data_IF_104462934745
#
_entry.id   IF_104462934745
#
_cell.length_a   1.000
_cell.length_b   1.000
_cell.length_c   1.000
_cell.angle_alpha   90.00
_cell.angle_beta   90.00
_cell.angle_gamma   90.00
#
_symmetry.space_group_name_H-M   'P 1'
#
loop_
_entity.id
_entity.type
_entity.pdbx_description
1 polymer ?
#
# COMPACT_ATOMS: atom_id res chain seq x y z
N UNK A 1 60.01 38.06 -15.29
CA UNK A 1 58.35 38.08 -14.80
C UNK A 1 56.90 37.86 -15.64
N UNK A 2 56.57 36.53 -15.22
CA UNK A 2 54.81 36.56 -16.08
C UNK A 2 53.92 36.80 -15.20
N UNK A 3 53.41 37.71 -15.67
CA UNK A 3 51.99 38.07 -14.84
C UNK A 3 50.74 37.08 -15.42
N UNK A 4 50.06 36.95 -14.69
CA UNK A 4 48.85 35.63 -14.76
C UNK A 4 47.99 36.10 -14.20
N UNK A 5 46.39 36.60 -14.96
CA UNK A 5 45.44 37.14 -14.72
C UNK A 5 44.53 35.86 -14.45
N UNK A 6 44.16 34.77 -14.65
CA UNK A 6 43.49 33.44 -14.47
C UNK A 6 44.47 32.65 -14.28
N UNK A 7 43.50 31.66 -14.20
CA UNK A 7 44.46 30.42 -14.17
C UNK A 7 44.68 29.92 -15.46
N UNK A 8 46.15 29.03 -15.10
CA UNK A 8 46.66 28.91 -16.66
C UNK A 8 47.67 27.87 -16.29
N UNK A 9 48.13 27.23 -17.16
CA UNK A 9 48.95 26.35 -17.28
C UNK A 9 50.35 26.56 -18.17
N UNK A 10 51.20 26.83 -17.21
CA UNK A 10 52.81 26.93 -17.55
C UNK A 10 53.47 26.19 -18.37
N UNK A 11 53.67 25.80 -19.44
CA UNK A 11 54.15 24.67 -20.05
C UNK A 11 55.88 25.46 -20.59
N UNK A 12 56.87 24.86 -19.70
CA UNK A 12 58.35 25.33 -20.28
C UNK A 12 58.85 24.63 -20.80
N UNK A 13 59.92 24.71 -21.86
CA UNK A 13 60.79 24.28 -22.69
C UNK A 13 62.24 24.35 -22.55
N UNK A 14 62.96 23.76 -22.33
CA UNK A 14 64.29 23.95 -22.41
C UNK A 14 65.27 23.43 -23.44
N UNK A 15 65.67 24.06 -24.41
CA UNK A 15 66.61 23.62 -25.65
C UNK A 15 67.92 24.46 -25.43
N UNK A 16 69.11 23.80 -26.37
CA UNK A 16 69.92 24.26 -26.99
C UNK A 16 70.33 24.33 -28.49
N UNK A 17 69.02 23.55 -29.08
CA UNK A 17 68.95 22.94 -30.12
C UNK A 17 68.51 21.69 -30.66
N UNK A 18 68.58 21.06 -29.24
CA UNK A 18 67.64 19.88 -29.20
C UNK A 18 66.95 20.06 -27.98
N UNK A 19 65.42 19.74 -27.47
CA UNK A 19 64.42 19.53 -27.15
C UNK A 19 65.33 19.03 -25.91
N UNK A 20 65.67 19.30 -24.54
CA UNK A 20 66.35 18.55 -23.59
C UNK A 20 65.31 18.48 -22.43
N UNK A 21 64.26 19.39 -21.94
CA UNK A 21 63.24 19.07 -20.25
C UNK A 21 62.35 19.81 -21.15
N UNK A 22 60.84 19.37 -20.74
CA UNK A 22 59.64 19.89 -20.65
C UNK A 22 59.34 19.60 -19.49
N UNK A 23 58.58 21.02 -18.70
CA UNK A 23 57.97 20.84 -17.90
C UNK A 23 56.99 21.55 -17.97
N UNK A 24 55.68 21.20 -16.95
CA UNK A 24 54.16 21.99 -16.73
C UNK A 24 53.94 22.62 -15.38
N UNK A 25 53.48 23.39 -14.81
CA UNK A 25 53.49 24.02 -14.01
C UNK A 25 51.88 24.32 -13.81
N UNK A 26 50.82 24.04 -13.01
CA UNK A 26 49.25 24.70 -13.12
C UNK A 26 49.07 26.23 -12.03
N UNK A 27 49.26 26.90 -12.33
CA UNK A 27 48.87 28.25 -11.40
C UNK A 27 47.48 28.19 -11.41
N UNK A 28 46.58 27.84 -10.24
CA UNK A 28 45.24 28.44 -9.89
C UNK A 28 45.54 29.79 -9.17
N UNK A 29 44.49 30.98 -10.01
CA UNK A 29 44.13 31.60 -9.17
C UNK A 29 42.69 31.88 -7.95
N UNK A 30 42.86 31.38 -7.05
CA UNK A 30 42.37 31.60 -5.72
C UNK A 30 41.45 32.99 -5.83
N UNK A 31 40.19 32.91 -6.79
CA UNK A 31 39.09 34.11 -6.38
C UNK A 31 38.63 33.85 -4.70
N UNK A 32 37.50 34.97 -4.48
CA UNK A 32 37.27 34.13 -3.50
C UNK A 32 36.34 32.90 -3.84
N UNK A 33 35.78 32.34 -2.57
CA UNK A 33 34.54 31.13 -2.84
C UNK A 33 33.50 31.96 -2.40
N UNK A 34 32.89 31.60 -3.24
CA UNK A 34 31.40 31.80 -3.07
C UNK A 34 30.83 31.31 -1.77
N UNK A 35 30.35 31.86 -0.26
CA UNK A 35 30.16 31.26 0.47
C UNK A 35 28.46 30.34 0.50
N UNK A 36 28.82 29.01 0.96
CA UNK A 36 27.40 28.25 0.86
C UNK A 36 26.56 27.78 2.51
N UNK A 37 25.99 27.24 1.81
CA UNK A 37 25.64 27.26 3.29
C UNK A 37 24.58 25.42 3.26
N UNK A 38 25.04 24.85 3.70
CA UNK A 38 24.32 23.52 4.13
C UNK A 38 23.12 23.25 5.46
N UNK A 39 22.15 22.94 5.99
CA UNK A 39 21.47 22.45 6.67
C UNK A 39 21.48 21.07 6.85
N UNK A 40 21.30 20.42 8.16
CA UNK A 40 21.57 19.13 8.80
C UNK A 40 20.19 18.90 9.76
N UNK A 41 19.32 17.96 9.42
CA UNK A 41 18.92 17.94 8.11
C UNK A 41 18.64 18.81 6.81
N UNK A 42 18.81 18.33 5.27
CA UNK A 42 18.49 19.14 4.41
C UNK A 42 16.54 19.20 4.27
N UNK A 43 16.09 19.93 3.83
CA UNK A 43 14.87 20.12 3.73
C UNK A 43 14.14 18.83 3.30
N UNK A 44 13.19 18.74 4.04
CA UNK A 44 12.29 17.27 4.55
C UNK A 44 10.95 17.54 5.32
N UNK A 45 9.97 16.64 5.14
CA UNK A 45 8.59 16.24 5.50
C UNK A 45 9.06 15.85 7.10
N UNK A 46 8.27 16.15 8.09
CA UNK A 46 7.70 15.42 9.53
C UNK A 46 6.79 15.96 9.88
N UNK A 47 6.77 14.65 10.61
CA UNK A 47 5.23 14.18 11.49
C UNK A 47 4.93 15.24 12.78
N UNK A 48 5.86 15.09 14.37
CA UNK A 48 5.70 15.57 15.21
C UNK A 48 6.66 16.83 14.85
N UNK A 49 8.14 17.23 15.20
CA UNK A 49 9.09 17.91 14.75
C UNK A 49 10.03 17.75 13.98
N UNK A 50 10.79 18.73 13.76
CA UNK A 50 11.97 18.47 12.86
C UNK A 50 12.94 19.49 13.71
N UNK A 51 14.12 18.99 13.85
CA UNK A 51 15.69 19.69 14.75
C UNK A 51 16.31 19.83 13.61
N UNK A 52 17.06 21.36 13.24
CA UNK A 52 18.08 21.34 12.21
C UNK A 52 19.23 22.53 12.50
N UNK A 53 20.32 21.99 12.21
CA UNK A 53 21.49 23.20 12.19
C UNK A 53 22.03 23.77 10.88
N UNK A 54 22.75 24.68 10.73
CA UNK A 54 23.15 25.16 9.92
C UNK A 54 24.71 24.79 10.16
N UNK A 55 25.42 25.07 8.44
CA UNK A 55 27.41 25.36 8.69
C UNK A 55 27.42 25.71 7.12
N UNK A 56 28.37 26.55 7.09
CA UNK A 56 28.55 27.25 5.83
C UNK A 56 29.92 27.03 5.27
N UNK A 57 30.77 27.69 4.50
CA UNK A 57 31.81 27.09 3.48
C UNK A 57 32.54 28.03 2.59
N UNK A 58 33.17 28.69 2.78
CA UNK A 58 34.06 28.86 3.68
C UNK A 58 33.05 29.93 5.11
N UNK A 59 33.94 29.44 6.07
CA UNK A 59 33.15 30.10 7.43
C UNK A 59 33.03 31.66 7.19
N UNK A 60 31.46 32.02 7.43
CA UNK A 60 31.06 33.42 7.33
C UNK A 60 30.04 33.59 8.45
N UNK A 61 29.16 34.76 8.94
CA UNK A 61 28.13 34.62 9.23
C UNK A 61 27.15 33.96 8.55
N UNK A 62 26.13 33.60 8.81
CA UNK A 62 25.33 33.15 8.53
C UNK A 62 23.76 34.15 8.95
N UNK A 63 23.46 35.20 8.00
CA UNK A 63 22.00 35.57 8.68
C UNK A 63 20.57 34.67 8.15
N UNK A 64 19.64 34.49 9.09
CA UNK A 64 18.49 33.76 8.67
C UNK A 64 17.26 34.70 8.79
N UNK A 65 16.54 33.80 8.10
CA UNK A 65 14.66 34.34 8.25
C UNK A 65 14.35 32.80 8.38
N UNK A 66 12.80 33.00 9.20
CA UNK A 66 11.97 32.02 9.15
C UNK A 66 10.21 31.90 9.15
N UNK A 67 9.86 33.34 9.01
CA UNK A 67 8.64 34.20 8.65
C UNK A 67 8.40 34.19 7.13
N UNK A 68 9.05 34.11 6.36
CA UNK A 68 9.15 34.39 4.89
C UNK A 68 9.34 35.29 4.49
N UNK A 69 9.94 36.13 4.71
CA UNK A 69 10.68 37.36 4.54
C UNK A 69 12.01 36.38 3.96
N UNK A 70 12.90 37.68 2.69
CA UNK A 70 14.10 37.46 2.31
C UNK A 70 15.44 37.90 3.54
N UNK A 71 16.11 36.66 3.56
CA UNK A 71 17.37 37.27 4.39
C UNK A 71 18.17 38.44 3.71
N UNK A 72 18.90 39.30 4.41
CA UNK A 72 19.72 40.13 3.64
C UNK A 72 20.75 40.15 5.56
N UNK A 73 21.85 41.23 4.86
CA UNK A 73 22.86 41.31 6.06
C UNK A 73 22.14 42.23 7.57
N UNK A 74 20.93 42.54 7.71
CA UNK A 74 20.69 43.27 9.10
C UNK A 74 19.41 42.20 9.20
N UNK A 75 19.30 40.85 8.62
CA UNK A 75 18.82 39.88 9.69
C UNK A 75 19.19 39.13 10.69
N UNK A 76 18.66 38.26 11.58
CA UNK A 76 19.64 37.80 13.15
C UNK A 76 20.58 37.41 12.18
N UNK A 77 21.45 36.93 13.08
CA UNK A 77 22.71 35.92 12.95
C UNK A 77 22.58 34.62 13.52
N UNK A 78 22.52 33.34 12.89
CA UNK A 78 22.65 32.23 13.13
C UNK A 78 23.98 32.36 13.96
N UNK A 79 23.55 31.71 15.81
CA UNK A 79 24.57 31.87 16.76
C UNK A 79 25.15 30.06 16.91
N UNK A 80 25.04 28.97 16.05
CA UNK A 80 25.04 27.63 16.00
C UNK A 80 23.91 26.57 17.00
N UNK A 81 22.62 27.51 17.32
CA UNK A 81 21.38 26.64 17.96
C UNK A 81 20.64 25.92 17.13
N UNK A 82 19.93 25.35 17.89
CA UNK A 82 19.84 24.03 16.89
C UNK A 82 18.02 24.44 16.58
N UNK A 83 17.49 24.81 15.46
CA UNK A 83 16.04 25.03 15.39
C UNK A 83 15.10 23.91 15.53
N UNK A 84 14.14 23.66 15.74
CA UNK A 84 12.98 22.99 16.46
C UNK A 84 11.37 23.67 15.75
N UNK A 85 11.10 23.03 14.42
CA UNK A 85 10.07 23.12 14.07
C UNK A 85 8.63 22.51 14.05
N UNK A 86 7.37 23.33 14.41
CA UNK A 86 6.42 21.68 14.78
C UNK A 86 5.13 21.82 13.63
N UNK A 87 5.64 23.37 12.72
CA UNK A 87 4.59 23.58 11.62
C UNK A 87 5.83 23.83 9.99
N UNK A 88 4.86 23.39 9.17
CA UNK A 88 5.18 23.86 7.28
C UNK A 88 6.27 25.45 8.02
N UNK A 89 7.57 25.36 7.63
CA UNK A 89 8.34 26.56 7.67
C UNK A 89 9.48 26.47 6.66
N UNK A 90 9.61 28.24 5.87
CA UNK A 90 10.78 28.11 5.15
C UNK A 90 12.15 29.10 6.12
N UNK A 91 13.03 27.86 5.95
CA UNK A 91 14.32 28.66 6.56
C UNK A 91 14.90 29.34 5.41
N UNK A 92 15.16 30.35 5.45
CA UNK A 92 16.11 31.01 4.40
C UNK A 92 17.40 32.03 4.98
N UNK A 93 18.27 31.77 4.28
CA UNK A 93 20.10 31.62 4.78
C UNK A 93 20.40 33.02 3.95
N UNK A 94 20.94 33.96 4.22
CA UNK A 94 21.95 35.02 3.59
C UNK A 94 23.36 34.85 3.95
N UNK A 95 24.38 35.19 3.57
CA UNK A 95 25.53 34.86 3.32
C UNK A 95 26.20 35.90 2.41
N UNK A 96 27.57 36.25 2.98
CA UNK A 96 27.93 37.08 1.68
C UNK A 96 29.70 37.02 2.16
N UNK A 97 30.65 36.92 0.99
CA UNK A 97 32.10 36.93 1.17
C UNK A 97 32.71 37.93 -0.33
N UNK A 98 33.79 38.59 -0.10
CA UNK A 98 34.00 39.27 -1.21
C UNK A 98 33.66 40.28 -2.51
N UNK A 99 32.32 40.48 -2.23
CA UNK A 99 31.27 40.78 -3.09
C UNK A 99 30.46 40.07 -3.71
N UNK A 100 30.69 39.01 -3.34
CA UNK A 100 29.42 37.75 -3.36
C UNK A 100 28.39 37.16 -2.22
N UNK A 101 27.41 37.04 -2.68
CA UNK A 101 26.45 36.65 -1.88
C UNK A 101 25.16 35.47 -2.39
N UNK A 102 24.79 34.80 -1.34
CA UNK A 102 24.02 33.92 -1.81
C UNK A 102 22.66 33.82 -0.88
N UNK A 103 21.36 33.68 -1.47
CA UNK A 103 20.19 33.30 -1.12
C UNK A 103 20.05 32.04 -0.64
N UNK A 104 19.85 31.50 0.08
CA UNK A 104 19.35 29.86 0.22
C UNK A 104 18.04 29.30 0.84
N UNK A 105 17.48 29.11 0.51
CA UNK A 105 15.96 28.12 0.93
C UNK A 105 16.29 26.67 1.20
N UNK A 106 15.51 26.30 2.78
CA UNK A 106 15.69 24.82 3.44
C UNK A 106 13.82 24.74 3.27
N UNK A 107 13.07 24.21 2.86
CA UNK A 107 11.69 23.85 3.05
C UNK A 107 11.54 22.58 4.08
N UNK A 108 10.82 22.80 5.36
CA UNK A 108 10.42 21.69 6.37
C UNK A 108 9.51 21.80 6.37
N UNK A 109 8.55 20.63 5.88
CA UNK A 109 7.13 20.50 5.16
C UNK A 109 6.29 19.71 6.62
N UNK A 110 5.22 20.39 7.29
CA UNK A 110 4.35 19.83 8.71
C UNK A 110 3.64 19.17 7.87
N UNK A 111 3.86 17.39 7.66
CA UNK A 111 2.84 16.95 7.29
C UNK A 111 1.65 16.16 8.09
N UNK A 112 0.58 16.36 8.18
CA UNK A 112 -0.65 15.90 8.85
C UNK A 112 0.00 14.27 8.91
N UNK A 113 0.50 13.62 9.95
CA UNK A 113 -0.48 11.95 10.36
C UNK A 113 -0.74 11.77 9.22
N UNK A 114 -0.36 10.82 7.90
CA UNK A 114 -0.97 9.69 7.40
C UNK A 114 -1.92 8.97 8.03
N UNK A 115 -3.26 9.39 8.28
CA UNK A 115 -4.17 8.37 8.77
C UNK A 115 -3.66 7.57 8.40
N UNK A 116 -3.76 6.04 9.18
CA UNK A 116 -3.01 5.22 9.75
C UNK A 116 -2.87 4.53 8.52
N UNK A 117 -1.35 4.19 7.85
CA UNK A 117 -1.15 3.38 6.52
C UNK A 117 -2.27 2.12 6.66
N UNK A 118 -3.03 1.55 7.92
CA UNK A 118 -4.06 0.83 7.89
C UNK A 118 -5.24 1.79 8.08
N UNK A 119 -6.33 1.51 7.41
CA UNK A 119 -7.62 2.70 8.05
C UNK A 119 -8.82 1.41 7.59
N UNK A 120 -9.66 1.53 8.54
CA UNK A 120 -11.20 0.78 8.32
C UNK A 120 -12.08 2.01 8.29
N UNK A 121 -12.84 2.31 7.34
CA UNK A 121 -13.44 3.33 7.30
C UNK A 121 -13.30 4.68 7.37
N UNK A 122 -12.11 5.01 6.42
CA UNK A 122 -11.13 5.93 6.36
C UNK A 122 -12.06 7.53 6.29
N UNK A 123 -12.28 8.14 6.93
CA UNK A 123 -13.12 9.64 6.67
C UNK A 123 -14.42 9.24 6.75
N UNK A 124 -14.82 8.20 7.77
CA UNK A 124 -15.75 8.08 8.16
C UNK A 124 -16.92 7.15 6.56
N UNK A 125 -16.12 7.24 5.61
CA UNK A 125 -16.77 6.17 4.68
C UNK A 125 -17.45 4.69 4.97
N UNK A 126 -18.35 4.64 4.32
CA UNK A 126 -19.54 3.18 4.16
C UNK A 126 -19.69 3.15 2.89
N UNK A 127 -19.01 3.34 1.96
CA UNK A 127 -19.05 3.04 0.93
C UNK A 127 -20.40 4.41 0.30
N UNK A 128 -20.97 3.81 -1.59
CA UNK A 128 -21.41 5.07 -1.62
C UNK A 128 -23.41 4.28 -2.56
N UNK A 129 -24.11 5.23 -2.55
CA UNK A 129 -25.18 4.50 -3.01
C UNK A 129 -24.69 4.95 -4.53
N UNK A 130 -25.47 4.29 -5.31
CA UNK A 130 -25.32 4.77 -7.15
C UNK A 130 -26.22 4.17 -7.73
N UNK A 131 -27.44 5.04 -8.18
CA UNK A 131 -28.64 4.75 -8.79
C UNK A 131 -28.47 4.29 -9.81
N UNK A 132 -27.58 4.63 -10.60
CA UNK A 132 -27.57 3.80 -11.67
C UNK A 132 -26.97 2.58 -12.38
N UNK A 133 -26.71 1.89 -11.00
CA UNK A 133 -25.67 0.56 -10.64
C UNK A 133 -24.54 0.60 -11.13
N UNK A 134 -23.74 -0.11 -11.24
CA UNK A 134 -22.57 -0.47 -11.72
C UNK A 134 -22.40 -1.83 -12.93
N UNK A 135 -21.25 -1.14 -13.84
CA UNK A 135 -21.33 -2.14 -15.14
C UNK A 135 -20.50 -3.39 -14.51
N UNK A 136 -20.60 -4.43 -14.15
CA UNK A 136 -19.80 -5.52 -13.79
C UNK A 136 -18.47 -5.42 -14.85
N UNK A 137 -17.15 -5.80 -14.28
CA UNK A 137 -16.34 -6.41 -15.42
C UNK A 137 -16.12 -7.03 -15.95
N UNK A 138 -15.51 -7.42 -17.14
CA UNK A 138 -15.70 -8.55 -17.66
C UNK A 138 -14.74 -9.17 -18.17
N UNK A 139 -13.98 -10.09 -17.70
CA UNK A 139 -12.57 -10.25 -17.99
C UNK A 139 -12.57 -10.88 -19.38
N UNK A 140 -11.67 -9.84 -20.40
CA UNK A 140 -11.60 -10.37 -21.66
C UNK A 140 -11.53 -11.53 -22.04
N UNK A 141 -10.59 -12.39 -21.11
CA UNK A 141 -9.96 -13.45 -21.24
C UNK A 141 -11.27 -14.44 -20.74
N UNK A 142 -12.18 -14.21 -20.84
CA UNK A 142 -13.51 -15.03 -20.82
C UNK A 142 -14.09 -15.37 -22.41
N UNK A 143 -13.81 -16.17 -23.03
CA UNK A 143 -14.28 -16.17 -24.50
C UNK A 143 -15.28 -16.00 -25.05
N UNK A 144 -15.86 -14.98 -26.17
CA UNK A 144 -16.70 -14.60 -26.30
C UNK A 144 -17.60 -13.42 -25.70
N UNK A 145 -17.26 -12.62 -24.96
CA UNK A 145 -17.51 -10.84 -24.84
C UNK A 145 -16.76 -10.25 -24.76
N UNK A 146 -16.96 -8.97 -25.38
CA UNK A 146 -15.90 -7.69 -25.53
C UNK A 146 -15.59 -7.35 -24.51
N UNK A 147 -14.64 -7.67 -23.46
CA UNK A 147 -14.00 -7.26 -22.06
C UNK A 147 -14.06 -5.69 -21.83
N UNK A 148 -14.90 -5.45 -20.66
CA UNK A 148 -14.77 -4.46 -20.16
C UNK A 148 -13.68 -4.18 -19.03
N UNK A 149 -12.97 -3.18 -19.81
CA UNK A 149 -11.90 -3.60 -18.69
C UNK A 149 -11.74 -2.40 -17.45
N UNK A 150 -12.58 -1.66 -17.27
CA UNK A 150 -12.80 -0.45 -16.78
C UNK A 150 -12.79 -0.48 -15.35
N UNK A 151 -11.76 -0.40 -14.25
CA UNK A 151 -12.39 0.15 -13.32
C UNK A 151 -13.54 1.64 -13.01
N UNK A 152 -13.92 2.25 -14.25
CA UNK A 152 -14.44 3.72 -14.36
C UNK A 152 -15.33 3.96 -13.58
N UNK A 153 -16.23 2.95 -13.05
CA UNK A 153 -17.03 3.17 -11.92
C UNK A 153 -16.90 3.58 -10.67
N UNK A 154 -15.84 3.07 -10.01
CA UNK A 154 -15.22 3.22 -8.77
C UNK A 154 -14.46 4.71 -8.45
N UNK A 155 -14.43 5.49 -7.41
CA UNK A 155 -14.32 6.23 -6.97
C UNK A 155 -13.60 6.03 -5.36
N UNK A 156 -12.45 6.82 -4.93
CA UNK A 156 -12.06 7.23 -3.63
C UNK A 156 -12.77 7.47 -2.67
N UNK A 157 -13.76 7.95 -2.63
CA UNK A 157 -14.55 8.48 -1.67
C UNK A 157 -15.63 6.80 -1.70
N UNK A 158 -15.54 5.53 -2.51
CA UNK A 158 -16.10 4.42 -2.30
C UNK A 158 -15.26 3.76 -0.92
N UNK A 159 -14.27 3.79 -0.32
CA UNK A 159 -12.90 3.16 -0.25
C UNK A 159 -13.47 2.82 1.41
N UNK A 160 -13.58 1.60 1.80
CA UNK A 160 -13.80 1.09 3.06
C UNK A 160 -13.07 0.71 4.07
N UNK A 161 -11.80 0.22 3.43
CA UNK A 161 -10.76 -0.07 3.85
C UNK A 161 -9.62 0.49 3.33
N UNK A 162 -8.92 1.08 3.70
CA UNK A 162 -7.36 1.09 3.35
C UNK A 162 -5.75 0.34 4.00
N UNK A 163 -5.66 -0.53 3.10
CA UNK A 163 -4.18 -1.50 3.72
C UNK A 163 -2.91 -0.57 3.18
N UNK A 164 -2.12 -1.79 3.58
CA UNK A 164 -0.81 -1.13 2.55
C UNK A 164 -0.44 -2.22 1.76
N UNK A 165 0.50 -2.24 0.74
CA UNK A 165 1.53 -2.91 -0.04
C UNK A 165 2.86 -3.33 0.53
N UNK A 166 3.08 -4.74 -0.33
CA UNK A 166 4.61 -5.74 0.42
C UNK A 166 4.41 -5.79 2.11
N UNK A 167 3.25 -5.75 2.14
CA UNK A 167 3.00 -6.23 3.97
C UNK A 167 2.46 -7.59 4.11
N UNK A 168 2.00 -8.40 3.41
CA UNK A 168 2.02 -10.21 3.12
C UNK A 168 3.10 -11.00 3.87
N UNK A 169 2.66 -12.01 3.84
CA UNK A 169 3.48 -12.98 4.41
C UNK A 169 4.79 -13.23 3.36
N UNK A 170 4.49 -13.16 1.90
CA UNK A 170 5.53 -13.20 1.20
C UNK A 170 6.51 -12.25 1.25
N UNK A 171 6.23 -11.25 1.54
CA UNK A 171 7.37 -10.06 1.75
C UNK A 171 8.03 -10.29 3.01
N UNK A 172 7.99 -10.71 3.97
CA UNK A 172 8.74 -11.57 5.39
C UNK A 172 10.17 -12.97 4.95
N UNK A 173 9.13 -13.84 4.03
CA UNK A 173 10.19 -15.26 3.65
C UNK A 173 9.82 -15.78 2.10
N UNK A 174 8.89 -15.22 1.67
CA UNK A 174 8.65 -16.32 0.65
C UNK A 174 8.41 -15.43 -1.01
N UNK A 175 9.75 -14.48 -1.28
CA UNK A 175 9.58 -13.05 -2.40
C UNK A 175 9.17 -14.32 -3.75
N UNK A 176 9.26 -15.42 -3.98
CA UNK A 176 9.58 -15.74 -4.84
C UNK A 176 8.46 -16.55 -5.11
N UNK A 177 6.97 -16.48 -4.55
CA UNK A 177 6.13 -17.75 -4.09
C UNK A 177 5.07 -16.65 -5.15
N UNK A 178 3.86 -17.48 -5.98
CA UNK A 178 3.12 -17.16 -6.53
C UNK A 178 1.46 -18.03 -6.40
N UNK A 179 0.28 -16.95 -6.61
CA UNK A 179 0.37 -15.21 -7.36
C UNK A 179 0.56 -14.78 -6.39
N UNK A 180 0.99 -13.24 -6.17
CA UNK A 180 1.18 -11.75 -5.16
C UNK A 180 -0.36 -11.81 -4.72
N UNK A 181 -0.43 -12.25 -3.13
CA UNK A 181 -1.68 -12.04 -2.74
C UNK A 181 -1.88 -10.79 -1.54
N UNK A 182 -1.69 -9.53 -2.04
CA UNK A 182 -1.28 -8.44 -1.22
C UNK A 182 -2.74 -7.71 -1.78
N UNK A 183 -3.80 -7.54 -1.20
CA UNK A 183 -4.79 -6.61 -1.25
C UNK A 183 -4.35 -5.12 -0.67
N UNK A 184 -4.71 -4.32 -1.08
CA UNK A 184 -4.17 -2.82 -0.66
C UNK A 184 -5.66 -2.07 -0.31
N UNK A 185 -6.91 -2.33 -0.97
CA UNK A 185 -7.51 -1.58 -0.72
C UNK A 185 -9.29 -2.43 -1.48
N UNK A 186 -10.41 -1.55 0.09
CA UNK A 186 -11.35 -2.31 -0.21
C UNK A 186 -12.27 -1.44 -0.13
N UNK A 187 -13.41 -1.39 -1.32
CA UNK A 187 -14.41 -0.15 -2.07
C UNK A 187 -15.70 -0.76 -1.84
N UNK A 188 -16.72 -0.01 -1.70
CA UNK A 188 -18.33 -0.47 -1.35
C UNK A 188 -19.03 0.44 -1.95
N UNK A 189 -19.95 -0.16 -2.55
CA UNK A 189 -20.86 0.63 -3.13
C UNK A 189 -22.34 0.08 -3.31
N UNK A 190 -23.37 0.50 -3.79
CA UNK A 190 -24.26 -0.28 -3.80
C UNK A 190 -26.13 0.87 -4.65
N UNK A 191 -26.99 -0.65 -5.16
CA UNK A 191 -28.03 0.61 -6.07
C UNK A 191 -28.74 -0.20 -5.40
N UNK A 192 -30.74 -0.07 -5.91
CA UNK A 192 -31.49 -0.50 -5.41
C UNK A 192 -31.54 -2.07 -5.32
N UNK A 193 -30.97 -2.54 -5.56
CA UNK A 193 -30.94 -4.32 -5.65
C UNK A 193 -29.56 -5.12 -5.27
N UNK A 194 -28.54 -4.48 -5.47
CA UNK A 194 -27.21 -5.16 -5.42
C UNK A 194 -26.32 -4.14 -4.63
N UNK A 195 -25.22 -4.86 -4.07
CA UNK A 195 -24.11 -4.22 -3.25
C UNK A 195 -22.73 -5.14 -4.06
N UNK A 196 -22.16 -3.84 -4.73
CA UNK A 196 -20.55 -3.93 -5.39
C UNK A 196 -19.54 -4.20 -4.46
N UNK A 197 -18.96 -5.08 -4.67
CA UNK A 197 -17.39 -4.72 -3.58
C UNK A 197 -16.57 -4.55 -4.94
N UNK A 198 -14.94 -3.94 -4.54
CA UNK A 198 -13.94 -3.84 -5.21
C UNK A 198 -12.90 -3.88 -4.43
N UNK A 199 -12.36 -4.58 -5.00
CA UNK A 199 -10.84 -5.28 -4.01
C UNK A 199 -9.58 -4.88 -4.95
N UNK A 200 -8.49 -4.04 -4.15
CA UNK A 200 -7.32 -3.50 -5.16
C UNK A 200 -6.20 -4.59 -4.71
N UNK A 201 -5.83 -5.34 -5.35
CA UNK A 201 -4.18 -5.89 -5.71
C UNK A 201 -2.88 -5.01 -5.73
N UNK A 202 -2.17 -5.19 -5.12
CA UNK A 202 -0.60 -4.16 -5.45
C UNK A 202 0.36 -5.48 -5.78
N UNK A 203 1.22 -5.32 -6.45
CA UNK A 203 2.56 -6.11 -6.52
C UNK A 203 3.67 -4.91 -6.86
N UNK A 204 4.49 -5.04 -5.41
CA UNK A 204 5.60 -4.02 -5.64
C UNK A 204 6.68 -4.47 -4.84
N UNK A 205 7.02 -5.94 -5.40
CA UNK A 205 8.62 -6.65 -5.69
C UNK A 205 9.42 -5.95 -6.16
N UNK A 206 8.94 -5.15 -7.54
CA UNK A 206 9.85 -4.00 -8.50
C UNK A 206 10.33 -2.60 -7.79
N UNK A 207 9.50 -2.48 -6.73
CA UNK A 207 10.05 -1.40 -6.17
C UNK A 207 11.23 -2.16 -5.00
N UNK A 208 10.70 -3.07 -3.98
CA UNK A 208 11.75 -3.19 -2.73
C UNK A 208 12.07 -4.95 -3.06
N UNK A 209 12.02 -5.69 -3.80
CA UNK A 209 12.84 -6.50 -4.53
C UNK A 209 12.65 -7.21 -5.61
N UNK A 210 13.37 -6.00 -6.38
CA UNK A 210 14.09 -5.84 -7.65
C UNK A 210 14.49 -7.41 -8.62
N UNK A 211 15.44 -7.99 -7.65
CA UNK A 211 15.88 -8.69 -8.20
C UNK A 211 15.25 -10.52 -8.27
N UNK A 212 14.30 -10.27 -7.28
CA UNK A 212 12.62 -11.39 -7.74
C UNK A 212 11.58 -10.74 -8.43
N UNK A 213 11.31 -9.58 -8.69
CA UNK A 213 10.54 -9.28 -9.89
C UNK A 213 10.08 -9.60 -10.48
N UNK A 214 8.60 -9.93 -10.80
CA UNK A 214 8.13 -11.05 -11.62
C UNK A 214 8.45 -12.70 -11.93
N UNK A 215 9.42 -12.99 -11.17
CA UNK A 215 9.92 -14.32 -10.76
C UNK A 215 9.10 -15.25 -12.00
N UNK A 216 8.96 -16.51 -11.51
CA UNK A 216 7.53 -17.39 -11.98
C UNK A 216 6.17 -16.40 -11.78
N UNK A 217 6.19 -15.06 -11.62
CA UNK A 217 5.14 -15.08 -10.94
C UNK A 217 3.48 -14.57 -12.42
N UNK A 218 2.58 -15.19 -11.41
CA UNK A 218 1.18 -14.95 -12.10
C UNK A 218 0.02 -14.28 -11.40
N UNK A 219 -0.61 -13.64 -12.68
CA UNK A 219 -1.67 -12.70 -11.84
C UNK A 219 -2.68 -13.34 -10.92
N UNK A 220 -3.13 -13.24 -9.71
CA UNK A 220 -3.75 -13.62 -8.86
C UNK A 220 -5.12 -14.32 -9.72
N UNK A 221 -5.57 -13.96 -10.63
CA UNK A 221 -6.73 -14.19 -11.69
C UNK A 221 -6.12 -15.35 -12.71
N UNK A 222 -4.91 -16.00 -12.25
CA UNK A 222 -4.93 -17.11 -12.95
C UNK A 222 -4.31 -18.78 -12.55
N UNK A 223 -4.30 -18.40 -10.74
CA UNK A 223 -4.05 -19.10 -10.16
C UNK A 223 -5.22 -19.88 -8.93
N UNK A 224 -6.08 -20.92 -9.15
CA UNK A 224 -6.84 -21.34 -8.06
C UNK A 224 -6.67 -21.44 -6.93
N UNK A 225 -6.33 -19.55 -6.12
CA UNK A 225 -6.22 -19.47 -4.96
C UNK A 225 -7.48 -19.48 -4.42
N UNK A 226 -7.89 -19.71 -3.05
CA UNK A 226 -9.12 -19.61 -2.01
C UNK A 226 -9.42 -18.04 -1.53
N UNK A 227 -10.47 -17.36 -2.00
CA UNK A 227 -10.37 -15.89 -1.53
C UNK A 227 -11.83 -16.09 -0.43
N UNK A 228 -11.68 -15.29 0.27
CA UNK A 228 -12.87 -15.38 1.62
C UNK A 228 -13.43 -13.64 1.81
N UNK A 229 -14.87 -13.61 1.42
CA UNK A 229 -15.55 -12.46 1.95
C UNK A 229 -16.34 -12.72 2.86
N UNK A 230 -16.19 -12.43 4.89
CA UNK A 230 -16.37 -12.57 5.63
C UNK A 230 -17.64 -11.47 5.65
N UNK A 231 -18.91 -11.65 6.41
CA UNK A 231 -19.94 -10.62 6.46
C UNK A 231 -20.27 -10.46 7.87
N UNK A 232 -20.75 -9.24 8.18
CA UNK A 232 -21.95 -9.57 9.56
C UNK A 232 -22.97 -9.12 8.81
N UNK A 233 -23.90 -9.43 8.94
CA UNK A 233 -25.64 -9.37 7.45
C UNK A 233 -26.21 -9.11 9.32
N UNK A 234 -26.07 -8.85 10.18
CA UNK A 234 -26.88 -8.82 11.66
C UNK A 234 -27.72 -9.61 11.86
N UNK A 235 -27.75 -10.97 10.96
CA UNK A 235 -28.23 -12.39 11.60
C UNK A 235 -27.68 -13.49 12.84
N UNK A 236 -26.65 -13.31 13.40
CA UNK A 236 -26.31 -14.17 14.31
C UNK A 236 -24.96 -14.10 14.08
N UNK A 237 -24.16 -15.38 14.59
CA UNK A 237 -22.72 -14.79 14.04
C UNK A 237 -22.14 -16.45 14.31
N UNK A 238 -21.20 -16.79 13.45
CA UNK A 238 -20.22 -18.00 13.61
C UNK A 238 -18.68 -17.83 13.58
N UNK A 239 -17.92 -19.02 14.39
CA UNK A 239 -16.42 -19.11 14.12
C UNK A 239 -16.16 -19.07 12.96
N UNK A 240 -16.39 -19.35 11.77
CA UNK A 240 -16.15 -19.58 10.73
C UNK A 240 -16.31 -20.93 9.97
N UNK A 241 -15.88 -21.81 11.11
CA UNK A 241 -15.88 -23.17 10.65
C UNK A 241 -17.10 -24.27 10.81
N UNK A 242 -16.88 -25.10 9.80
CA UNK A 242 -17.89 -26.23 9.72
C UNK A 242 -18.22 -27.20 11.38
N UNK A 243 -19.62 -27.52 11.34
CA UNK A 243 -19.74 -28.38 12.62
C UNK A 243 -18.46 -29.69 12.83
N UNK A 244 -17.74 -30.15 12.35
CA UNK A 244 -16.35 -30.78 12.63
C UNK A 244 -15.32 -29.76 12.71
N UNK A 245 -15.50 -28.70 12.89
CA UNK A 245 -13.77 -27.93 13.36
C UNK A 245 -13.43 -27.74 12.35
N UNK A 246 -13.37 -28.08 10.92
CA UNK A 246 -12.50 -27.41 9.55
C UNK A 246 -13.16 -25.71 8.97
N UNK A 247 -12.54 -25.62 7.99
CA UNK A 247 -12.88 -24.79 6.58
C UNK A 247 -13.71 -25.53 5.94
N UNK A 248 -15.05 -25.37 5.80
CA UNK A 248 -15.86 -25.93 4.86
C UNK A 248 -15.22 -25.89 2.89
N UNK A 249 -14.38 -25.02 3.05
CA UNK A 249 -13.89 -25.32 1.62
C UNK A 249 -12.73 -26.37 1.50
N UNK A 250 -12.75 -27.24 2.56
CA UNK A 250 -12.06 -28.20 2.20
C UNK A 250 -10.12 -28.67 2.91
N UNK A 251 -10.13 -27.87 4.10
CA UNK A 251 -8.61 -27.54 4.40
C UNK A 251 -9.27 -27.81 6.23
N UNK A 252 -7.93 -28.17 6.58
CA UNK A 252 -8.09 -28.02 8.38
C UNK A 252 -8.32 -26.63 8.67
N UNK A 253 -8.21 -26.22 10.03
CA UNK A 253 -8.77 -25.62 10.95
C UNK A 253 -7.46 -24.21 10.65
N UNK A 254 -8.00 -23.16 9.08
CA UNK A 254 -7.10 -22.27 9.30
C UNK A 254 -7.09 -21.22 9.73
N UNK A 255 -8.97 -20.72 10.11
CA UNK A 255 -8.86 -19.42 11.02
C UNK A 255 -10.09 -19.54 11.42
N UNK A 256 -10.05 -18.54 12.44
CA UNK A 256 -11.45 -18.09 13.09
C UNK A 256 -12.01 -16.82 13.21
N UNK A 257 -13.20 -16.50 13.67
CA UNK A 257 -13.93 -14.75 13.69
C UNK A 257 -14.38 -15.31 15.64
N UNK A 258 -14.31 -14.18 16.04
CA UNK A 258 -14.84 -14.14 17.40
C UNK A 258 -16.34 -13.76 17.32
N UNK A 259 -16.98 -13.84 18.44
CA UNK A 259 -18.44 -13.33 18.55
C UNK A 259 -18.82 -11.54 18.21
N UNK A 260 -17.77 -11.23 18.71
CA UNK A 260 -17.74 -9.65 18.90
C UNK A 260 -17.95 -9.21 17.37
N UNK A 261 -17.02 -10.22 16.40
CA UNK A 261 -16.63 -9.64 14.87
C UNK A 261 -18.15 -9.84 14.08
N UNK A 262 -19.43 -10.72 14.74
CA UNK A 262 -20.42 -10.68 14.19
C UNK A 262 -20.94 -11.50 12.70
N UNK A 263 -19.84 -12.10 12.55
CA UNK A 263 -19.65 -13.09 11.05
C UNK A 263 -20.73 -13.42 10.94
N UNK A 264 -21.69 -13.74 10.25
CA UNK A 264 -22.54 -14.58 10.22
C UNK A 264 -22.96 -15.15 8.64
N UNK A 265 -21.90 -14.50 7.92
CA UNK A 265 -22.46 -14.89 5.88
C UNK A 265 -20.62 -15.13 5.43
N UNK A 266 -20.34 -16.13 5.26
CA UNK A 266 -18.71 -16.21 4.14
C UNK A 266 -19.21 -16.86 2.71
N UNK A 267 -18.31 -16.55 2.08
CA UNK A 267 -18.42 -16.56 0.90
C UNK A 267 -17.13 -17.09 0.28
N UNK A 268 -16.40 -18.21 -0.57
CA UNK A 268 -15.65 -18.56 -0.78
C UNK A 268 -15.44 -18.83 -2.39
N UNK A 269 -14.59 -18.06 -2.55
CA UNK A 269 -14.61 -18.35 -4.41
C UNK A 269 -12.94 -18.46 -4.78
N UNK A 270 -12.95 -19.27 -5.75
CA UNK A 270 -11.50 -19.63 -6.50
C UNK A 270 -11.13 -17.85 -7.17
N UNK A 271 -9.95 -17.76 -6.76
CA UNK A 271 -9.33 -16.48 -7.33
C UNK A 271 -9.14 -16.74 -9.17
N UNK A 272 -9.68 -17.28 -9.99
CA UNK A 272 -9.58 -17.68 -11.37
C UNK A 272 -10.75 -17.67 -11.95
N UNK A 273 -11.01 -17.15 -13.40
CA UNK A 273 -11.84 -17.08 -14.26
C UNK A 273 -12.18 -19.17 -14.21
N UNK A 274 -13.20 -18.90 -14.42
CA UNK A 274 -14.63 -19.04 -13.80
C UNK A 274 -15.48 -19.05 -12.74
N UNK A 275 -14.29 -18.61 -11.79
CA UNK A 275 -14.37 -18.62 -10.52
C UNK A 275 -15.32 -20.17 -9.81
N UNK A 276 -15.17 -20.90 -10.07
CA UNK A 276 -15.48 -22.13 -10.09
C UNK A 276 -15.39 -22.44 -8.54
N UNK A 277 -16.23 -23.56 -8.41
CA UNK A 277 -16.78 -24.11 -6.88
C UNK A 277 -17.06 -23.30 -5.88
N UNK A 278 -17.67 -21.82 -6.22
CA UNK A 278 -17.39 -20.98 -5.33
C UNK A 278 -19.25 -20.89 -4.67
N UNK A 279 -18.95 -20.19 -3.69
CA UNK A 279 -20.03 -21.05 -2.67
C UNK A 279 -20.43 -20.04 -0.89
N UNK A 280 -21.74 -19.96 -0.98
CA UNK A 280 -21.78 -18.79 0.35
C UNK A 280 -21.90 -20.21 1.50
N UNK A 281 -21.47 -19.82 2.66
CA UNK A 281 -22.12 -20.64 3.69
C UNK A 281 -22.26 -19.10 4.91
N UNK A 282 -23.82 -19.77 5.98
CA UNK A 282 -24.40 -18.79 6.78
C UNK A 282 -24.03 -19.89 8.00
N UNK A 283 -24.20 -19.03 9.09
CA UNK A 283 -24.44 -19.51 10.47
C UNK A 283 -25.46 -19.86 10.51
N UNK A 284 -25.25 -21.09 11.48
CA UNK A 284 -26.59 -22.05 11.69
C UNK A 284 -27.00 -22.47 13.13
N UNK A 285 -26.73 -21.21 13.40
CA UNK A 285 -27.35 -21.27 14.98
C UNK A 285 -26.26 -21.79 16.46
N UNK A 286 -25.34 -22.70 15.57
CA UNK A 286 -24.90 -23.55 16.44
C UNK A 286 -23.45 -22.76 16.55
N UNK A 287 -22.72 -21.60 15.92
CA UNK A 287 -21.61 -21.11 15.93
C UNK A 287 -20.73 -21.67 15.07
N UNK A 288 -21.47 -22.61 14.44
CA UNK A 288 -20.75 -23.20 12.65
C UNK A 288 -21.20 -22.40 11.56
N UNK A 289 -20.45 -22.87 10.49
CA UNK A 289 -20.85 -22.12 9.01
C UNK A 289 -22.09 -23.90 8.66
N UNK A 290 -22.80 -23.55 7.64
CA UNK A 290 -23.72 -24.30 6.45
C UNK A 290 -23.62 -23.82 5.53
N UNK A 291 -23.59 -24.81 4.44
CA UNK A 291 -23.60 -24.69 2.81
C UNK A 291 -25.09 -23.46 2.83
N UNK A 292 -25.16 -22.43 2.13
CA UNK A 292 -26.65 -21.79 1.74
C UNK A 292 -27.31 -22.78 0.78
N UNK A 293 -26.84 -23.73 -0.35
CA UNK A 293 -27.40 -24.22 -1.15
C UNK A 293 -27.15 -25.62 -0.79
N UNK A 294 -27.63 -26.56 -0.31
CA UNK A 294 -27.02 -28.52 0.56
C UNK A 294 -27.22 -29.16 -0.81
N UNK A 295 -27.47 -28.67 -2.00
CA UNK A 295 -27.66 -29.61 -3.42
C UNK A 295 -26.30 -29.65 -4.21
N UNK A 296 -26.68 -31.09 -5.00
CA UNK A 296 -24.95 -31.10 -5.82
C UNK A 296 -24.96 -29.73 -6.74
N UNK A 297 -24.28 -29.28 -7.24
CA UNK A 297 -24.62 -28.01 -8.19
C UNK A 297 -24.35 -28.89 -9.45
N UNK A 298 -24.79 -28.74 -11.01
CA UNK A 298 -24.08 -29.29 -11.80
C UNK A 298 -22.36 -28.70 -12.18
N UNK A 299 -22.06 -29.71 -12.87
CA UNK A 299 -20.69 -29.54 -13.66
C UNK A 299 -20.48 -27.93 -13.79
N UNK A 300 -19.70 -27.13 -13.21
CA UNK A 300 -19.29 -26.49 -13.65
C UNK A 300 -20.11 -24.98 -13.52
N UNK A 301 -21.12 -24.88 -12.42
CA UNK A 301 -22.03 -23.39 -11.97
C UNK A 301 -21.58 -23.80 -10.53
N UNK A 302 -21.11 -22.65 -10.34
CA UNK A 302 -20.96 -22.16 -8.78
C UNK A 302 -22.49 -21.39 -7.92
N UNK A 303 -22.20 -21.64 -6.85
CA UNK A 303 -23.73 -21.56 -5.60
C UNK A 303 -23.71 -19.84 -6.20
N UNK A 304 -22.74 -19.18 -5.98
CA UNK A 304 -22.78 -17.60 -6.26
C UNK A 304 -23.42 -17.11 -7.35
N UNK A 305 -23.09 -17.60 -8.70
CA UNK A 305 -23.43 -17.66 -9.83
C UNK A 305 -25.32 -17.83 -10.35
N UNK A 306 -25.41 -18.85 -9.40
CA UNK A 306 -26.65 -19.54 -9.09
C UNK A 306 -27.55 -18.37 -8.53
N UNK A 307 -27.00 -18.06 -7.49
CA UNK A 307 -27.87 -16.94 -6.23
C UNK A 307 -27.55 -15.60 -7.10
N UNK A 308 -26.89 -15.14 -8.38
CA UNK A 308 -26.67 -14.26 -9.61
C UNK A 308 -25.41 -13.29 -8.91
N UNK A 309 -24.69 -13.74 -8.08
CA UNK A 309 -23.64 -12.87 -7.63
C UNK A 309 -22.70 -13.26 -9.12
N UNK A 310 -22.28 -11.55 -9.66
CA UNK A 310 -21.05 -12.05 -10.87
C UNK A 310 -20.08 -11.21 -10.09
N UNK A 311 -18.57 -11.69 -10.59
CA UNK A 311 -17.13 -11.48 -10.28
C UNK A 311 -16.78 -11.48 -11.93
N UNK A 312 -15.88 -10.04 -11.71
CA UNK A 312 -15.47 -9.35 -12.32
C UNK A 312 -13.60 -9.56 -12.18
N UNK A 313 -12.56 -8.69 -12.82
CA UNK A 313 -11.54 -8.37 -12.53
C UNK A 313 -10.82 -7.81 -13.64
N UNK A 314 -9.82 -7.17 -13.68
CA UNK A 314 -9.20 -6.45 -14.80
C UNK A 314 -7.98 -6.02 -14.26
N UNK A 315 -6.42 -6.32 -15.41
CA UNK A 315 -5.43 -5.54 -14.52
C UNK A 315 -5.18 -4.28 -14.55
N UNK A 316 -4.47 -4.15 -13.28
CA UNK A 316 -3.80 -2.56 -13.20
C UNK A 316 -4.34 -2.17 -11.89
N UNK A 317 -4.42 -0.70 -11.54
CA UNK A 317 -4.64 -0.50 -10.33
C UNK A 317 -5.10 1.22 -10.68
N UNK A 318 -6.23 1.50 -9.70
CA UNK A 318 -7.05 2.89 -9.81
C UNK A 318 -6.61 3.46 -8.69
N UNK A 319 -6.12 3.52 -7.72
CA UNK A 319 -5.79 3.85 -6.43
C UNK A 319 -4.58 4.79 -6.75
N UNK A 320 -4.86 6.24 -6.36
CA UNK A 320 -4.25 7.71 -6.63
C UNK A 320 -2.64 7.20 -5.70
N UNK A 321 -2.88 6.83 -4.67
CA UNK A 321 -1.59 6.93 -3.38
C UNK A 321 -1.65 5.10 -3.71
N UNK A 322 -0.26 4.83 -3.07
CA UNK A 322 -0.33 3.06 -2.81
C UNK A 322 1.06 2.97 -1.59
N UNK A 323 0.65 3.23 -0.54
CA UNK A 323 1.42 3.28 0.55
C UNK A 323 2.65 1.70 0.29
N UNK A 324 3.29 1.54 0.29
CA UNK A 324 4.46 0.26 0.15
C UNK A 324 5.43 0.00 1.92
N UNK A 325 5.08 -1.05 2.71
CA UNK A 325 6.33 -1.41 3.41
C UNK A 325 7.85 -1.63 3.16
N UNK A 326 8.38 -0.72 3.58
CA UNK A 326 10.45 -0.62 3.18
C UNK A 326 10.83 -1.19 4.14
N UNK A 327 10.11 -1.42 5.37
CA UNK A 327 11.21 -1.97 6.87
C UNK A 327 11.39 -3.58 6.44
N UNK A 328 12.14 -3.70 7.42
CA UNK A 328 12.06 -5.29 7.74
C UNK A 328 11.63 -6.04 9.10
N UNK A 329 11.34 -7.16 8.46
CA UNK A 329 10.45 -7.73 9.84
C UNK A 329 8.98 -7.09 10.42
N UNK A 330 8.25 -8.19 10.96
CA UNK A 330 6.82 -7.55 10.71
C UNK A 330 6.60 -6.52 12.16
N UNK A 331 7.41 -6.25 13.36
CA UNK A 331 7.82 -5.91 14.00
C UNK A 331 7.62 -3.99 13.32
N UNK A 332 7.95 -3.67 12.03
CA UNK A 332 7.84 -2.92 11.70
C UNK A 332 6.83 -2.01 11.10
N UNK A 333 5.50 -3.33 11.17
CA UNK A 333 4.34 -2.83 10.43
C UNK A 333 3.73 -1.66 11.14
N UNK A 334 4.32 -1.41 12.41
CA UNK A 334 3.34 -0.23 13.76
C UNK A 334 4.15 0.53 13.20
N UNK A 335 4.89 0.66 12.85
CA UNK A 335 6.06 2.32 12.22
C UNK A 335 6.22 2.88 10.91
N UNK A 336 4.88 3.84 10.87
CA UNK A 336 4.35 4.38 10.04
C UNK A 336 6.05 5.13 8.78
N UNK A 337 7.24 5.17 9.76
CA UNK A 337 8.75 5.85 9.45
C UNK A 337 8.78 4.24 8.07
N UNK A 338 8.73 3.29 7.83
CA UNK A 338 8.92 2.25 7.65
C UNK A 338 8.33 1.92 6.19
N UNK A 339 7.16 2.86 5.62
CA UNK A 339 6.44 2.85 4.72
C UNK A 339 6.36 4.00 3.84
N UNK A 340 6.41 4.22 2.11
CA UNK A 340 6.79 4.93 1.19
C UNK A 340 6.01 5.01 0.12
N UNK A 341 5.34 5.87 -0.07
CA UNK A 341 4.55 5.98 -1.40
C UNK A 341 5.03 5.68 -2.90
N UNK A 342 4.37 4.49 -3.28
CA UNK A 342 5.18 3.68 -4.46
C UNK A 342 3.73 4.12 -5.57
N UNK A 343 2.68 5.09 -5.34
CA UNK A 343 1.87 5.21 -6.78
C UNK A 343 2.66 5.52 -7.49
N UNK A 344 4.06 5.68 -8.24
CA UNK A 344 4.53 5.68 -9.33
C UNK A 344 5.46 4.65 -9.79
N UNK A 345 5.02 3.53 -9.17
CA UNK A 345 5.60 1.90 -9.69
C UNK A 345 5.24 1.52 -10.98
N UNK A 346 5.38 0.01 -11.26
CA UNK A 346 4.95 -0.16 -12.07
C UNK A 346 3.54 -1.14 -12.40
N UNK A 347 2.38 -0.59 -12.40
CA UNK A 347 0.96 -0.89 -11.97
C UNK A 347 0.31 -1.69 -13.59
N UNK A 348 1.45 -2.01 -14.89
CA UNK A 348 1.31 -2.69 -15.48
C UNK A 348 1.91 -4.41 -15.28
N UNK A 349 2.08 -4.30 -14.31
CA UNK A 349 2.65 -5.57 -13.51
C UNK A 349 1.65 -6.12 -13.19
N UNK A 350 1.75 -7.07 -12.28
CA UNK A 350 0.78 -7.94 -11.43
C UNK A 350 -0.53 -7.50 -10.74
N UNK A 351 -0.54 -5.80 -10.62
CA UNK A 351 -1.63 -5.28 -9.78
C UNK A 351 -3.16 -6.12 -10.79
N UNK A 352 -3.75 -6.23 -9.51
CA UNK A 352 -5.48 -6.49 -10.14
C UNK A 352 -6.59 -5.97 -9.63
N UNK A 353 -7.39 -5.37 -10.11
CA UNK A 353 -9.02 -4.68 -9.36
C UNK A 353 -9.90 -5.93 -9.64
N UNK A 354 -10.09 -6.42 -8.67
CA UNK A 354 -11.51 -7.48 -8.69
C UNK A 354 -12.50 -6.69 -8.05
N UNK A 355 -13.72 -6.83 -8.64
CA UNK A 355 -15.24 -6.83 -8.12
C UNK A 355 -16.31 -7.84 -8.11
N UNK A 356 -17.08 -7.61 -7.34
CA UNK A 356 -18.40 -8.05 -7.02
C UNK A 356 -19.46 -7.82 -6.75
N UNK A 357 -20.26 -8.32 -7.75
CA UNK A 357 -21.74 -7.75 -7.55
C UNK A 357 -22.56 -8.48 -6.83
N UNK A 358 -23.40 -8.16 -6.06
CA UNK A 358 -24.14 -9.24 -5.22
C UNK A 358 -25.55 -8.41 -4.99
N UNK A 359 -26.74 -9.18 -5.18
CA UNK A 359 -27.91 -8.67 -4.76
C UNK A 359 -28.02 -9.32 -3.84
N UNK A 360 -28.87 -8.53 -3.01
CA UNK A 360 -29.42 -8.30 -1.48
C UNK A 360 -29.80 -9.32 -1.43
N UNK A 361 -30.47 -10.29 -1.95
CA UNK A 361 -31.42 -11.62 -1.84
C UNK A 361 -30.18 -12.73 -1.72
N UNK A 362 -28.89 -12.55 -2.62
CA UNK A 362 -28.38 -13.13 -1.90
C UNK A 362 -27.20 -13.37 -0.91
N UNK A 363 -27.48 -12.27 -0.19
CA UNK A 363 -26.79 -11.62 1.44
C UNK A 363 -28.09 -12.21 2.08
N UNK A 364 -29.28 -11.92 1.75
CA UNK A 364 -30.33 -11.94 3.10
C UNK A 364 -31.01 -11.14 3.34
N UNK A 365 -30.03 -9.73 2.67
CA UNK A 365 -31.07 -8.48 3.73
C UNK A 365 -31.73 -7.72 2.30
N UNK A 366 -32.31 -6.27 2.31
CA UNK A 366 -33.01 -5.44 2.11
C UNK A 366 -31.36 -4.11 1.79
N UNK A 367 -31.70 -3.33 0.83
CA UNK A 367 -31.59 -1.95 0.77
C UNK A 367 -31.41 -1.25 1.93
N UNK A 368 -32.69 -1.51 2.54
CA UNK A 368 -33.37 -0.65 3.94
C UNK A 368 -32.52 -1.37 5.40
N UNK A 369 -32.27 -2.35 5.01
CA UNK A 369 -31.56 -2.46 6.10
C UNK A 369 -30.03 -2.53 6.36
N UNK A 370 -29.45 -2.27 5.10
CA UNK A 370 -27.92 -1.85 4.68
C UNK A 370 -28.08 0.17 5.20
N UNK A 371 -28.83 0.63 4.50
CA UNK A 371 -28.87 1.73 5.25
C UNK A 371 -29.67 2.33 6.22
N UNK A 372 -30.04 1.43 6.95
CA UNK A 372 -30.38 2.00 8.74
C UNK A 372 -29.77 0.95 9.58
N UNK A 373 -28.67 0.17 9.17
CA UNK A 373 -28.19 -0.64 10.41
C UNK A 373 -26.64 -0.60 9.84
N UNK A 374 -26.27 -0.84 8.40
CA UNK A 374 -25.30 -1.28 8.54
C UNK A 374 -25.08 -2.76 7.82
N UNK A 375 -23.63 -3.36 7.37
CA UNK A 375 -23.22 -4.68 7.37
C UNK A 375 -21.98 -4.09 7.53
N UNK A 376 -21.32 -5.55 8.20
CA UNK A 376 -19.74 -5.91 8.36
C UNK A 376 -18.87 -6.31 6.99
N UNK A 377 -17.70 -6.11 6.45
CA UNK A 377 -17.02 -6.87 5.87
C UNK A 377 -15.84 -7.64 5.96
N UNK A 378 -15.36 -8.20 6.07
CA UNK A 378 -13.56 -8.43 5.68
C UNK A 378 -13.16 -9.33 4.65
N UNK A 379 -12.36 -8.93 4.14
CA UNK A 379 -11.62 -9.66 2.83
C UNK A 379 -10.61 -10.50 3.51
N UNK A 380 -10.21 -11.56 2.95
CA UNK A 380 -9.31 -12.85 3.08
C UNK A 380 -8.49 -12.88 1.80
N UNK A 381 -7.28 -12.92 1.94
CA UNK A 381 -6.64 -13.56 0.99
C UNK A 381 -5.79 -14.97 1.27
N UNK A 382 -6.19 -16.41 0.85
CA UNK A 382 -5.27 -17.45 1.47
C UNK A 382 -3.99 -18.20 -0.11
N UNK A 383 -3.11 -18.27 0.81
CA UNK A 383 -2.08 -19.16 0.02
C UNK A 383 -1.67 -20.72 0.33
N UNK A 384 -2.54 -21.57 0.89
CA UNK A 384 -2.66 -22.72 1.81
C UNK A 384 -3.59 -22.62 2.31
N UNK A 385 -3.66 -23.17 3.69
CA UNK A 385 -4.72 -23.69 4.68
C UNK A 385 -5.13 -22.28 5.37
N UNK A 386 -3.98 -21.21 5.68
CA UNK A 386 -4.46 -20.00 6.63
C UNK A 386 -4.59 -18.61 5.74
N UNK A 387 -5.23 -17.62 5.64
CA UNK A 387 -5.06 -16.86 5.21
C UNK A 387 -3.56 -16.01 5.72
N UNK A 388 -3.36 -15.15 4.28
CA UNK A 388 -1.83 -14.78 4.24
C UNK A 388 -1.73 -13.09 4.59
N UNK A 389 -3.06 -12.80 4.57
CA UNK A 389 -3.52 -11.07 4.31
C UNK A 389 -4.71 -10.71 4.61
N UNK A 390 -5.32 -9.87 5.04
CA UNK A 390 -6.64 -9.65 5.07
C UNK A 390 -7.16 -7.97 4.98
N UNK A 391 -8.08 -7.64 4.64
CA UNK A 391 -8.68 -6.18 4.88
C UNK A 391 -9.64 -6.06 5.29
N UNK A 392 -10.16 -5.22 6.51
CA UNK A 392 -8.60 -4.73 7.30
C UNK A 392 -7.92 -5.42 7.37
N UNK A 393 -7.05 -4.86 7.82
CA UNK A 393 -5.57 -5.61 8.03
C UNK A 393 -5.66 -6.66 9.41
N UNK A 394 -5.43 -7.91 9.50
CA UNK A 394 -5.67 -8.30 10.95
C UNK A 394 -4.05 -8.78 11.12
N UNK A 395 -3.64 -7.96 12.15
CA UNK A 395 -2.25 -8.73 13.10
C UNK A 395 -2.03 -10.36 13.28
N UNK A 396 -3.44 -11.02 12.89
CA UNK A 396 -3.59 -12.30 12.81
C UNK A 396 -2.45 -13.33 11.46
N UNK A 397 -2.23 -12.02 10.25
CA UNK A 397 -2.03 -12.70 8.79
C UNK A 397 -0.60 -12.31 8.58
N UNK A 398 0.08 -12.34 9.75
CA UNK A 398 1.51 -12.54 9.38
C UNK A 398 2.09 -12.80 11.02
N UNK A 399 1.61 -13.17 11.94
CA UNK A 399 2.36 -13.81 13.24
C UNK A 399 3.15 -14.82 12.85
N UNK A 400 3.41 -15.24 12.17
CA UNK A 400 4.18 -16.43 11.48
C UNK A 400 5.06 -15.90 10.24
N UNK A 401 4.66 -14.92 10.26
CA UNK A 401 4.95 -14.35 8.29
C UNK A 401 6.96 -15.27 8.43
N UNK A 402 7.39 -14.47 9.55
CA UNK A 402 9.24 -14.37 9.58
C UNK A 402 9.03 -16.17 9.54
N UNK A 403 8.71 -17.03 10.22
CA UNK A 403 9.22 -18.54 10.41
C UNK A 403 9.18 -19.60 9.34
N UNK A 404 9.94 -20.17 9.15
CA UNK A 404 9.79 -21.29 7.92
C UNK A 404 8.66 -22.20 7.76
N UNK A 405 7.96 -22.33 6.90
CA UNK A 405 6.90 -23.31 6.28
C UNK A 405 7.37 -24.54 6.43
N UNK A 406 6.72 -25.69 7.48
CA UNK A 406 7.18 -27.09 7.71
C UNK A 406 7.51 -27.97 6.18
N UNK A 407 6.87 -27.94 5.13
CA UNK A 407 7.37 -28.45 3.67
C UNK A 407 8.21 -27.76 3.13
N UNK A 408 7.89 -26.26 3.06
CA UNK A 408 8.94 -25.85 2.23
C UNK A 408 9.39 -24.36 3.11
N UNK A 409 10.72 -24.93 3.43
CA UNK A 409 11.36 -23.69 4.78
C UNK A 409 11.71 -22.65 4.06
N UNK A 410 11.76 -22.48 2.36
CA UNK A 410 11.94 -21.35 1.48
C UNK A 410 10.87 -20.35 1.36
N UNK A 411 9.66 -21.04 1.90
CA UNK A 411 8.07 -20.21 2.17
C UNK A 411 8.01 -19.77 3.66
N UNK A 412 7.13 -19.00 3.84
CA UNK A 412 6.55 -18.44 4.89
C UNK A 412 5.01 -19.64 6.01
N UNK A 413 5.55 -19.56 7.03
CA UNK A 413 4.87 -20.67 8.24
C UNK A 413 3.38 -19.97 8.08
N UNK A 414 2.85 -18.93 8.10
CA UNK A 414 1.55 -18.34 7.85
C UNK A 414 0.49 -19.20 6.78
N UNK A 415 1.30 -20.09 5.96
CA UNK A 415 0.43 -20.82 5.22
C UNK A 415 -0.62 -21.99 6.28
N UNK A 416 0.19 -22.85 7.14
CA UNK A 416 -0.43 -23.89 7.24
C UNK A 416 -0.38 -23.49 9.02
N UNK A 417 -0.67 -22.25 9.73
CA UNK A 417 -0.73 -21.73 11.29
C UNK A 417 -2.62 -21.57 11.43
N UNK A 418 -2.59 -20.92 12.16
CA UNK A 418 -4.30 -20.74 12.72
C UNK A 418 -4.54 -19.38 12.93
N UNK A 419 -5.25 -18.68 12.45
CA UNK A 419 -5.67 -17.49 12.61
C UNK A 419 -7.11 -16.88 13.78
N UNK A 420 -6.70 -16.35 14.59
CA UNK A 420 -8.26 -15.90 15.40
C UNK A 420 -7.78 -14.72 14.91
N UNK A 421 -8.76 -13.65 14.07
CA UNK A 421 -9.22 -12.68 13.82
C UNK A 421 -9.82 -11.68 14.82
N UNK A 422 -9.28 -10.42 14.79
CA UNK A 422 -9.74 -9.62 15.99
C UNK A 422 -9.95 -8.30 15.68
N UNK A 423 -9.34 -7.70 14.40
CA UNK A 423 -9.41 -6.57 13.82
C UNK A 423 -11.31 -6.53 12.75
N UNK A 424 -12.03 -5.22 13.86
CA UNK A 424 -13.21 -4.67 13.72
C UNK A 424 -13.59 -4.87 11.54
N UNK A 425 -14.90 -5.56 11.68
CA UNK A 425 -15.20 -5.56 9.79
C UNK A 425 -15.34 -4.20 9.99
N UNK A 426 -14.64 -3.73 8.37
CA UNK A 426 -15.30 -2.10 7.95
C UNK A 426 -17.01 -2.50 7.35
N UNK A 427 -17.49 -1.31 7.78
CA UNK A 427 -18.96 -0.96 7.94
C UNK A 427 -19.47 -0.52 6.40
N UNK A 428 -20.42 -0.99 5.87
CA UNK A 428 -21.34 -0.54 4.75
C UNK A 428 -22.04 0.60 4.79
N UNK A 429 -22.38 0.96 4.23
CA UNK A 429 -24.09 2.03 4.40
C UNK A 429 -24.62 2.79 5.90
N UNK A 430 -23.85 1.62 7.14
CA UNK A 430 -24.05 2.96 7.84
C UNK A 430 -23.01 2.55 9.24
N UNK A 431 -22.32 3.24 9.87
CA UNK A 431 -21.33 2.82 11.05
C UNK A 431 -22.01 2.75 12.14
#
# INVERSE_FOLDING_TARGET
AIALTATTTLKTMVTDGTVTDINSFIYTLSGPQAPLVTASPGSKGFVTNVSVTLAVSPTVSIHFSTDGSIPTALSPVYAGETFTFTATTKLQTFVEQGGLSEVKTFTYTKVEPVSSIYETNPNGQVGKYKATGMEVITPAWVSGKAGNASYADWTEDMIIVQGAGFDDAKSFRGHHETPSNDPYTLYASWDDANLYLGIQFVYLNDVFDPANDKGDSQWPTWTAGTMILAFDTNAGWTTGLAADGNNPWGGLKGFTFTEEMGVDTVFYFASNPPFQNSAIYLANGTNSLTRKKADALPTYKSEMEDLGVVLGACNGSFASEIWGYKGSGIAGLDDVANFQDCATHNRSGLDVFYEMKIPFTALGITKAQLETQGIGVMFLATNGQSPVDSLPHDPATVDNAENPYVLDPSTSAEKDDCDDFTTSLARIGKQ
#
